data_IF_492220898720
#
_entry.id   IF_492220898720
#
_cell.length_a   1.000
_cell.length_b   1.000
_cell.length_c   1.000
_cell.angle_alpha   90.00
_cell.angle_beta   90.00
_cell.angle_gamma   90.00
#
_symmetry.space_group_name_H-M   'P 1'
#
loop_
_entity.id
_entity.type
_entity.pdbx_description
1 polymer ?
#
# COMPACT_ATOMS: atom_id res chain seq x y z
N UNK A 1 18.75 -3.72 -2.65
CA UNK A 1 17.61 -2.43 -2.66
C UNK A 1 16.55 -3.37 -1.48
N UNK A 2 15.82 -3.35 -2.63
CA UNK A 2 14.04 -4.21 -1.74
C UNK A 2 14.30 -5.09 -0.17
N UNK A 3 15.59 -5.88 -0.68
CA UNK A 3 15.77 -6.77 0.94
C UNK A 3 16.71 -5.53 1.84
N UNK A 4 17.18 -4.63 1.65
CA UNK A 4 17.46 -3.78 2.66
C UNK A 4 16.11 -3.37 3.24
N UNK A 5 15.70 -2.89 2.27
CA UNK A 5 14.03 -2.17 2.88
C UNK A 5 13.45 -3.11 3.95
N UNK A 6 13.44 -4.60 3.55
CA UNK A 6 12.97 -5.37 4.60
C UNK A 6 13.36 -5.75 5.76
N UNK A 7 14.84 -5.26 5.72
CA UNK A 7 15.32 -5.56 6.89
C UNK A 7 15.51 -4.39 7.70
N UNK A 8 14.65 -3.22 7.41
CA UNK A 8 14.26 -1.76 8.40
C UNK A 8 12.70 -1.97 8.62
N UNK A 9 12.18 -2.79 7.95
CA UNK A 9 10.33 -3.04 8.44
C UNK A 9 10.73 -3.43 9.90
N UNK A 10 9.71 -2.89 11.10
CA UNK A 10 8.76 -3.91 11.83
C UNK A 10 8.74 -5.21 12.08
N UNK A 11 8.33 -5.80 12.61
CA UNK A 11 7.51 -6.84 12.59
C UNK A 11 6.04 -6.63 12.43
N UNK A 12 5.39 -5.17 13.18
CA UNK A 12 4.10 -4.62 12.66
C UNK A 12 4.22 -4.13 11.25
N UNK A 13 4.89 -3.59 10.84
CA UNK A 13 5.31 -3.12 9.38
C UNK A 13 5.52 -4.09 8.07
N UNK A 14 5.66 -5.25 8.52
CA UNK A 14 6.23 -6.56 7.93
C UNK A 14 4.89 -6.85 7.54
N UNK A 15 3.70 -7.27 8.42
CA UNK A 15 2.31 -7.95 8.39
C UNK A 15 1.66 -6.91 7.69
N UNK A 16 1.59 -5.64 7.85
CA UNK A 16 0.92 -4.56 7.45
C UNK A 16 1.01 -4.92 5.92
N UNK A 17 2.65 -5.25 5.25
CA UNK A 17 2.64 -5.15 4.20
C UNK A 17 2.18 -6.32 3.45
N UNK A 18 2.53 -7.25 4.12
CA UNK A 18 1.56 -8.71 3.91
C UNK A 18 -0.27 -8.71 3.60
N UNK A 19 -0.31 -7.90 4.69
CA UNK A 19 -1.73 -7.65 4.22
C UNK A 19 -2.16 -6.80 3.19
N UNK A 20 -1.37 -5.76 3.34
CA UNK A 20 -1.66 -4.82 1.82
C UNK A 20 -1.60 -5.79 0.47
N UNK A 21 -0.46 -6.43 0.45
CA UNK A 21 -0.14 -7.38 -0.64
C UNK A 21 -1.75 -8.65 -1.02
N UNK A 22 -2.06 -9.32 0.18
CA UNK A 22 -3.36 -10.21 0.36
C UNK A 22 -4.50 -8.80 -0.56
N UNK A 23 -4.87 -8.03 0.26
CA UNK A 23 -5.63 -7.65 -0.05
C UNK A 23 -5.89 -6.66 -1.79
N UNK A 24 -4.76 -6.17 -1.98
CA UNK A 24 -4.56 -6.00 -3.50
C UNK A 24 -4.52 -6.98 -4.24
N UNK A 25 -4.29 -8.26 -3.99
CA UNK A 25 -4.85 -9.18 -5.02
C UNK A 25 -6.06 -9.74 -5.09
N UNK A 26 -6.78 -9.89 -4.02
CA UNK A 26 -8.45 -9.69 -3.92
C UNK A 26 -8.85 -8.83 -4.54
N UNK A 27 -8.49 -7.46 -4.66
CA UNK A 27 -8.83 -6.36 -5.47
C UNK A 27 -9.06 -6.77 -6.88
N UNK A 28 -7.45 -7.42 -7.43
CA UNK A 28 -7.29 -8.09 -8.79
C UNK A 28 -8.40 -8.86 -9.24
N UNK A 29 -8.22 -9.92 -7.86
CA UNK A 29 -9.79 -11.31 -8.49
C UNK A 29 -11.23 -10.51 -8.71
N UNK A 30 -11.48 -9.63 -7.92
CA UNK A 30 -12.26 -9.08 -7.97
C UNK A 30 -12.92 -8.40 -9.48
N UNK A 31 -11.97 -7.33 -9.83
CA UNK A 31 -11.78 -7.19 -10.67
C UNK A 31 -11.86 -7.81 -12.23
N UNK A 32 -11.18 -9.55 -11.95
CA UNK A 32 -11.72 -10.27 -13.25
C UNK A 32 -12.82 -10.73 -13.03
N UNK A 33 -13.37 -11.17 -11.95
CA UNK A 33 -15.04 -11.33 -11.51
C UNK A 33 -16.20 -10.54 -12.02
N UNK A 34 -15.47 -9.26 -11.98
CA UNK A 34 -17.09 -8.11 -12.32
C UNK A 34 -16.84 -8.56 -14.06
N UNK A 35 -15.40 -8.72 -14.62
CA UNK A 35 -15.73 -8.73 -16.28
C UNK A 35 -16.15 -10.16 -16.80
N UNK A 36 -15.72 -11.04 -16.11
CA UNK A 36 -16.43 -12.38 -16.45
C UNK A 36 -18.35 -12.47 -16.05
N UNK A 37 -18.58 -11.98 -15.02
CA UNK A 37 -20.39 -11.75 -15.13
C UNK A 37 -20.67 -10.43 -15.91
N UNK A 38 -20.10 -9.47 -16.01
CA UNK A 38 -19.98 -8.71 -17.77
C UNK A 38 -20.54 -9.21 -18.39
N UNK A 39 -19.50 -10.04 -19.44
CA UNK A 39 -19.59 -11.48 -20.41
C UNK A 39 -20.76 -12.18 -20.11
N UNK A 40 -21.18 -12.48 -18.97
CA UNK A 40 -22.27 -13.72 -18.57
C UNK A 40 -23.64 -13.22 -18.91
N UNK A 41 -23.75 -11.81 -18.45
CA UNK A 41 -24.92 -10.87 -18.92
C UNK A 41 -25.37 -10.40 -20.24
N UNK A 42 -24.05 -10.65 -20.93
CA UNK A 42 -24.35 -10.20 -22.33
C UNK A 42 -24.24 -11.54 -23.50
N UNK A 43 -23.99 -12.73 -22.91
CA UNK A 43 -24.13 -13.81 -23.30
C UNK A 43 -25.88 -13.97 -23.36
N UNK A 44 -26.80 -13.77 -22.00
CA UNK A 44 -27.52 -13.96 -21.27
C UNK A 44 -28.81 -13.40 -22.34
N UNK A 45 -28.47 -12.19 -22.31
CA UNK A 45 -29.11 -11.22 -23.27
C UNK A 45 -29.67 -11.91 -25.15
N UNK A 46 -28.64 -12.18 -24.98
CA UNK A 46 -28.63 -12.70 -26.85
C UNK A 46 -29.20 -14.18 -26.61
N UNK A 47 -28.88 -14.86 -25.73
CA UNK A 47 -29.30 -16.16 -25.09
C UNK A 47 -31.38 -16.03 -25.32
N UNK A 48 -31.95 -14.51 -24.97
CA UNK A 48 -33.43 -14.35 -24.62
C UNK A 48 -33.93 -14.73 -23.64
N UNK A 49 -32.94 -14.89 -22.28
CA UNK A 49 -32.98 -15.15 -21.19
C UNK A 49 -33.86 -14.29 -20.09
N UNK A 50 -34.98 -14.57 -19.20
CA UNK A 50 -35.71 -13.93 -18.72
C UNK A 50 -34.85 -13.27 -17.37
N UNK A 51 -35.82 -11.89 -17.25
CA UNK A 51 -35.33 -10.53 -16.67
C UNK A 51 -34.78 -10.89 -15.56
N UNK A 52 -35.51 -12.04 -14.79
CA UNK A 52 -35.33 -12.28 -13.44
C UNK A 52 -34.01 -12.88 -13.12
N UNK A 53 -33.37 -13.52 -14.34
CA UNK A 53 -32.03 -14.54 -14.16
C UNK A 53 -30.59 -12.85 -14.26
N UNK A 54 -31.29 -12.23 -15.21
CA UNK A 54 -30.67 -10.92 -15.28
C UNK A 54 -29.98 -9.77 -13.69
N UNK A 55 -31.11 -9.85 -13.11
CA UNK A 55 -31.30 -8.90 -11.65
C UNK A 55 -30.40 -9.64 -10.92
N UNK A 56 -30.42 -10.79 -10.56
CA UNK A 56 -29.52 -11.76 -9.97
C UNK A 56 -27.96 -11.15 -10.23
N UNK A 57 -27.49 -11.10 -11.86
CA UNK A 57 -25.96 -10.68 -11.81
C UNK A 57 -25.95 -9.32 -11.64
N UNK A 58 -26.79 -8.47 -12.09
CA UNK A 58 -26.90 -6.96 -11.47
C UNK A 58 -26.57 -6.79 -10.04
N UNK A 59 -26.99 -7.57 -9.10
CA UNK A 59 -26.76 -7.56 -7.58
C UNK A 59 -25.60 -7.55 -7.39
N UNK A 60 -25.45 -9.32 -8.33
CA UNK A 60 -23.82 -9.76 -8.13
C UNK A 60 -22.72 -8.75 -7.97
N UNK A 61 -22.50 -7.93 -9.43
CA UNK A 61 -21.66 -6.92 -9.74
C UNK A 61 -21.86 -5.72 -9.09
N UNK A 62 -23.40 -5.46 -8.13
CA UNK A 62 -22.90 -4.11 -7.56
C UNK A 62 -22.28 -4.52 -5.83
N UNK A 63 -22.92 -5.62 -5.30
CA UNK A 63 -21.90 -6.35 -4.34
C UNK A 63 -20.57 -6.51 -4.33
N UNK A 64 -19.93 -6.73 -5.35
CA UNK A 64 -18.39 -6.96 -6.08
C UNK A 64 -17.96 -5.95 -6.16
N UNK A 65 -18.72 -4.40 -6.41
CA UNK A 65 -17.87 -3.14 -6.69
C UNK A 65 -17.63 -2.27 -5.16
N UNK A 66 -19.00 -2.79 -4.42
CA UNK A 66 -18.61 -2.43 -2.91
C UNK A 66 -17.48 -3.15 -2.59
N UNK A 67 -17.65 -4.53 -2.63
CA UNK A 67 -16.32 -5.09 -2.14
C UNK A 67 -15.05 -4.61 -2.17
N UNK A 68 -14.54 -4.86 -3.94
CA UNK A 68 -13.59 -4.36 -4.54
C UNK A 68 -13.39 -2.90 -3.91
N UNK A 69 -14.15 -2.19 -3.37
CA UNK A 69 -13.77 -0.46 -3.12
C UNK A 69 -13.07 -0.49 -1.72
N UNK A 70 -13.73 -1.48 -0.54
CA UNK A 70 -13.47 -1.87 0.51
C UNK A 70 -12.09 -2.44 0.74
N UNK A 71 -11.58 -3.38 -0.42
CA UNK A 71 -10.43 -4.25 -0.33
C UNK A 71 -9.19 -2.78 -1.00
N UNK A 72 -9.54 -1.95 -2.10
CA UNK A 72 -8.76 -0.95 -2.29
C UNK A 72 -8.55 -0.62 -1.35
N UNK A 73 -9.60 0.40 -0.16
CA UNK A 73 -9.16 1.24 0.50
C UNK A 73 -8.22 0.48 1.74
N UNK A 74 -8.55 -0.51 2.43
CA UNK A 74 -7.97 -1.71 2.78
C UNK A 74 -6.07 -1.83 3.04
N UNK A 75 -6.25 -2.00 0.97
CA UNK A 75 -4.98 -2.03 1.01
C UNK A 75 -4.43 -1.01 0.99
N UNK A 76 -4.56 0.46 0.73
CA UNK A 76 -4.05 1.64 0.58
C UNK A 76 -3.67 1.89 1.89
N UNK A 77 -4.64 1.81 2.82
CA UNK A 77 -4.22 2.25 4.04
C UNK A 77 -3.05 1.19 4.60
N UNK A 78 -2.91 0.06 5.04
CA UNK A 78 -1.94 -0.53 5.33
C UNK A 78 -0.49 -0.45 4.81
N UNK A 79 -1.06 -0.23 3.37
CA UNK A 79 0.64 0.04 2.19
C UNK A 79 0.98 1.52 3.00
N UNK A 80 0.37 2.72 3.27
CA UNK A 80 0.84 3.75 3.53
C UNK A 80 1.01 3.48 5.37
N UNK A 81 0.66 2.71 5.68
CA UNK A 81 1.03 2.73 7.22
C UNK A 81 2.59 1.53 7.64
N UNK A 82 2.74 1.01 6.38
CA UNK A 82 4.03 0.31 6.01
C UNK A 82 5.15 1.31 5.88
N UNK A 83 5.00 2.15 4.96
CA UNK A 83 6.22 2.82 4.54
C UNK A 83 6.28 4.02 5.57
N UNK A 84 5.34 4.39 6.70
CA UNK A 84 5.14 5.43 7.71
C UNK A 84 6.20 4.67 9.18
N UNK A 85 6.03 3.44 8.87
CA UNK A 85 7.15 2.50 9.74
C UNK A 85 8.94 2.37 9.53
N UNK A 86 8.96 2.54 8.26
CA UNK A 86 9.96 2.31 7.48
C UNK A 86 10.52 4.17 8.34
N UNK A 87 10.18 4.99 7.71
CA UNK A 87 10.88 6.06 7.84
C UNK A 87 11.10 6.84 9.12
N UNK A 88 10.02 6.05 10.36
CA UNK A 88 10.31 6.20 11.57
C UNK A 88 11.54 5.72 12.13
N UNK A 89 11.10 4.14 11.97
CA UNK A 89 12.64 3.32 12.18
C UNK A 89 14.07 3.96 11.17
N UNK A 90 13.89 4.73 10.42
CA UNK A 90 15.22 5.20 9.70
C UNK A 90 15.30 6.54 10.31
N UNK A 91 14.65 7.40 10.88
CA UNK A 91 14.58 8.43 11.85
C UNK A 91 15.50 8.03 12.99
N UNK A 92 14.74 7.21 13.62
CA UNK A 92 15.36 6.94 14.98
C UNK A 92 16.71 6.36 15.19
N UNK A 93 17.34 5.59 14.42
CA UNK A 93 18.29 5.01 14.00
C UNK A 93 19.35 6.04 13.87
N UNK A 94 18.86 6.56 13.09
CA UNK A 94 19.95 8.22 12.71
C UNK A 94 19.86 8.50 13.80
N UNK A 95 18.77 9.54 14.08
CA UNK A 95 19.47 10.25 15.84
C UNK A 95 20.07 9.36 16.65
N UNK A 96 20.29 8.17 16.86
CA UNK A 96 20.62 7.24 17.81
C UNK A 96 22.58 7.16 17.28
N UNK A 97 22.58 7.11 15.99
CA UNK A 97 23.79 7.69 15.65
C UNK A 97 24.17 8.57 15.72
N UNK A 98 23.30 9.73 15.53
CA UNK A 98 24.00 11.08 15.61
C UNK A 98 24.56 11.44 17.02
N UNK A 99 23.65 11.15 18.18
CA UNK A 99 24.12 11.24 19.20
C UNK A 99 25.09 10.79 19.87
N UNK A 100 26.11 9.64 18.80
CA UNK A 100 27.14 9.06 19.18
C UNK A 100 28.56 9.81 18.38
N UNK A 101 28.23 11.21 18.09
CA UNK A 101 29.44 11.59 17.01
C UNK A 101 29.74 12.56 18.48
N UNK A 102 30.85 12.95 18.10
CA UNK A 102 32.06 14.19 18.58
C UNK A 102 31.10 15.71 18.52
N UNK A 103 31.45 16.37 19.35
CA UNK A 103 30.96 17.63 19.06
C UNK A 103 31.70 18.31 18.02
N UNK A 104 32.77 18.47 17.94
CA UNK A 104 33.83 18.50 17.03
C UNK A 104 33.15 18.27 15.19
N UNK A 105 32.35 16.86 14.74
CA UNK A 105 31.97 16.52 13.73
C UNK A 105 30.84 17.33 13.23
N UNK A 106 30.10 18.68 14.28
CA UNK A 106 29.12 19.56 14.01
C UNK A 106 29.56 20.83 13.38
N UNK A 107 29.59 21.34 11.95
CA UNK A 107 29.73 22.32 11.58
C UNK A 107 28.45 22.49 11.15
N UNK A 108 28.53 24.09 10.73
CA UNK A 108 27.12 24.69 10.72
C UNK A 108 26.87 23.87 9.03
N UNK A 109 27.72 23.81 8.08
CA UNK A 109 27.55 22.79 6.43
C UNK A 109 26.87 21.45 7.34
N UNK A 110 27.87 20.40 7.72
CA UNK A 110 27.57 19.34 8.14
C UNK A 110 26.27 19.25 8.68
N UNK A 111 25.71 20.30 10.04
CA UNK A 111 24.50 20.69 10.81
C UNK A 111 23.44 20.40 9.42
N UNK A 112 23.46 22.02 8.32
CA UNK A 112 22.47 21.32 7.20
C UNK A 112 22.16 20.23 6.78
N UNK A 113 23.59 19.60 6.01
CA UNK A 113 23.17 18.62 5.74
C UNK A 113 22.32 17.42 6.52
N UNK A 114 23.12 17.68 7.70
CA UNK A 114 22.25 16.42 8.48
C UNK A 114 20.59 16.41 8.67
N UNK A 115 20.63 18.25 8.62
CA UNK A 115 19.39 18.54 8.80
C UNK A 115 18.03 17.90 7.31
N UNK A 116 18.65 18.23 6.17
CA UNK A 116 19.07 17.99 4.88
C UNK A 116 17.89 16.32 4.67
N UNK A 117 19.16 15.61 4.91
CA UNK A 117 18.86 13.98 5.13
C UNK A 117 18.05 13.81 6.19
N UNK A 118 17.94 14.27 7.38
CA UNK A 118 16.93 13.61 7.93
C UNK A 118 15.34 14.12 7.85
N UNK A 119 14.91 15.17 7.38
CA UNK A 119 13.72 15.57 6.91
C UNK A 119 13.43 15.00 5.20
N UNK A 120 14.12 15.73 4.93
CA UNK A 120 13.93 15.27 3.16
C UNK A 120 13.90 14.04 2.63
N UNK A 121 15.27 13.69 3.10
CA UNK A 121 16.08 12.12 2.53
C UNK A 121 15.18 10.65 2.66
N UNK A 122 15.30 11.46 4.03
CA UNK A 122 13.82 9.69 4.80
C UNK A 122 12.68 10.36 4.71
N UNK A 123 11.81 11.28 4.20
CA UNK A 123 10.64 11.30 3.75
C UNK A 123 10.36 10.83 2.29
N UNK A 124 11.27 11.42 1.66
CA UNK A 124 11.31 10.52 0.20
C UNK A 124 11.05 9.25 0.26
N UNK A 125 11.86 8.76 1.33
CA UNK A 125 11.70 6.89 1.11
C UNK A 125 10.58 6.31 1.52
N UNK A 126 9.40 7.44 2.54
CA UNK A 126 7.86 7.13 2.50
C UNK A 126 7.23 7.17 1.31
N UNK A 127 8.03 7.93 0.52
CA UNK A 127 6.85 8.02 -0.65
C UNK A 127 7.41 6.83 -1.63
N UNK A 128 8.51 6.95 -1.63
CA UNK A 128 8.84 5.54 -2.57
C UNK A 128 8.49 4.32 -2.23
N UNK A 129 7.82 4.03 -0.67
CA UNK A 129 7.57 2.72 -0.41
C UNK A 129 5.91 3.09 -0.25
N UNK A 130 5.32 4.30 0.13
CA UNK A 130 3.86 4.14 0.74
C UNK A 130 3.37 4.17 -0.74
N UNK A 131 4.03 4.79 -1.48
CA UNK A 131 3.10 4.90 -2.95
C UNK A 131 3.79 4.00 -4.05
#
# INVERSE_FOLDING_TARGET
MFREMLKLLTKTGKRDLIISSIFFALYGLSSIAMIVIVFSILFQIFDGTSVERLYQYFIAIAVLVVFKGICNMLADMKKHSAGFDIVQQIRERMIIKLKKFSLGFYSKERLGEINTILHKDVDNMSMVVGH
#
